data_IF_923493209215
#
_entry.id   IF_923493209215
#
_cell.length_a   1.000
_cell.length_b   1.000
_cell.length_c   1.000
_cell.angle_alpha   90.00
_cell.angle_beta   90.00
_cell.angle_gamma   90.00
#
_symmetry.space_group_name_H-M   'P 1'
#
loop_
_entity.id
_entity.type
_entity.pdbx_description
1 polymer ?
#
# COMPACT_ATOMS: atom_id res chain seq x y z
N UNK A 1 3.12 7.16 51.92
CA UNK A 1 1.65 8.00 51.58
C UNK A 1 1.20 8.25 50.58
N UNK A 2 0.98 7.79 48.86
CA UNK A 2 0.34 8.39 48.20
C UNK A 2 0.64 9.73 47.32
N UNK A 3 1.93 9.76 46.27
CA UNK A 3 1.46 10.76 45.19
C UNK A 3 1.57 9.79 44.22
N UNK A 4 -0.15 10.10 44.13
CA UNK A 4 -0.29 9.41 42.39
C UNK A 4 -1.56 9.95 41.75
N UNK A 5 -1.34 9.99 40.59
CA UNK A 5 -2.78 10.24 39.47
C UNK A 5 -2.56 11.81 39.52
N UNK A 6 -1.97 12.49 38.96
CA UNK A 6 -2.09 13.70 37.37
C UNK A 6 -2.18 13.03 36.38
N UNK A 7 -1.92 12.24 35.58
CA UNK A 7 -1.92 11.82 34.55
C UNK A 7 -3.59 11.44 33.62
N UNK A 8 -4.76 11.44 34.64
CA UNK A 8 -5.74 10.84 33.74
C UNK A 8 -6.61 11.62 33.68
N UNK A 9 -6.57 13.69 33.72
CA UNK A 9 -6.98 14.32 32.80
C UNK A 9 -6.91 14.59 31.64
N UNK A 10 -5.32 14.65 31.19
CA UNK A 10 -5.06 15.27 30.31
C UNK A 10 -4.92 14.09 29.09
N UNK A 11 -5.18 12.64 29.58
CA UNK A 11 -4.90 11.62 28.72
C UNK A 11 -7.07 11.41 28.46
N UNK A 12 -7.87 11.49 29.63
CA UNK A 12 -9.16 11.63 29.05
C UNK A 12 -9.86 12.73 28.21
N UNK A 13 -8.91 13.81 28.36
CA UNK A 13 -9.46 15.08 27.64
C UNK A 13 -8.86 14.76 25.96
N UNK A 14 -8.26 14.07 26.33
CA UNK A 14 -7.66 13.72 24.62
C UNK A 14 -8.47 12.59 23.77
N UNK A 15 -8.67 11.90 24.75
CA UNK A 15 -9.90 10.69 23.85
C UNK A 15 -11.25 11.34 23.56
N UNK A 16 -11.17 12.86 24.06
CA UNK A 16 -12.99 13.21 23.67
C UNK A 16 -13.07 13.88 22.55
N UNK A 17 -11.49 14.09 22.25
CA UNK A 17 -10.96 14.94 20.86
C UNK A 17 -10.80 14.35 19.03
N UNK A 18 -10.59 12.81 19.67
CA UNK A 18 -10.49 12.20 18.47
C UNK A 18 -11.41 12.35 17.53
N UNK A 19 -11.54 12.56 16.35
CA UNK A 19 -12.51 12.86 15.35
C UNK A 19 -13.04 11.62 15.07
N UNK A 20 -14.41 11.42 14.91
CA UNK A 20 -15.28 10.19 15.06
C UNK A 20 -15.18 9.51 13.93
N UNK A 21 -13.93 9.76 12.84
CA UNK A 21 -13.85 9.33 11.91
C UNK A 21 -12.72 7.95 12.02
N UNK A 22 -11.52 8.46 12.84
CA UNK A 22 -10.38 7.67 13.81
C UNK A 22 -11.00 7.03 14.55
N UNK A 23 -12.39 6.70 15.33
CA UNK A 23 -12.72 5.75 16.13
C UNK A 23 -13.40 4.55 14.84
N UNK A 24 -13.84 5.01 13.90
CA UNK A 24 -14.30 4.28 13.09
C UNK A 24 -13.33 3.01 12.25
N UNK A 25 -12.44 3.86 11.98
CA UNK A 25 -10.82 3.24 11.80
C UNK A 25 -10.03 2.39 12.41
N UNK A 26 -10.00 2.52 13.69
CA UNK A 26 -9.62 1.86 14.65
C UNK A 26 -9.76 0.30 14.71
N UNK A 27 -8.41 -0.86 14.29
CA UNK A 27 -8.96 -2.35 14.26
C UNK A 27 -8.92 -2.59 13.05
N UNK A 28 -9.14 -1.60 12.06
CA UNK A 28 -9.44 -1.82 10.56
C UNK A 28 -7.95 -1.92 9.73
N UNK A 29 -8.32 -2.64 8.77
CA UNK A 29 -7.34 -2.96 7.44
C UNK A 29 -7.06 -2.09 6.89
N UNK A 30 -6.10 -1.66 6.25
CA UNK A 30 -5.48 -1.01 5.02
C UNK A 30 -4.63 -1.52 4.09
N UNK A 31 -4.79 -1.77 3.00
CA UNK A 31 -3.84 -2.08 2.24
C UNK A 31 -3.47 -1.21 1.20
N UNK A 32 -1.95 -0.93 1.24
CA UNK A 32 -1.25 -0.24 0.35
C UNK A 32 -0.20 -0.35 -0.90
N UNK A 33 -0.84 -0.81 -1.81
CA UNK A 33 -0.39 -1.20 -3.06
C UNK A 33 0.69 -0.36 -4.19
N UNK A 34 1.67 -0.85 -4.33
CA UNK A 34 2.65 0.12 -5.13
C UNK A 34 2.99 -0.78 -6.34
N UNK A 35 3.06 -2.08 -6.28
CA UNK A 35 3.34 -2.97 -7.43
C UNK A 35 4.97 -2.69 -8.05
N UNK A 36 5.91 -1.96 -7.37
CA UNK A 36 7.15 -1.67 -7.71
C UNK A 36 7.54 -1.42 -6.66
N UNK A 37 9.02 -1.24 -6.22
CA UNK A 37 9.67 -0.78 -5.12
C UNK A 37 9.33 0.14 -3.87
N UNK A 38 9.08 -0.34 -2.97
CA UNK A 38 8.75 0.35 -1.89
C UNK A 38 9.53 1.54 -1.42
N UNK A 39 10.91 1.29 -1.65
CA UNK A 39 12.07 2.08 -0.83
C UNK A 39 11.72 3.15 -2.27
N UNK A 40 11.62 3.11 -3.18
CA UNK A 40 11.49 4.17 -3.74
C UNK A 40 9.78 5.02 -4.34
N UNK A 41 9.14 4.19 -3.38
CA UNK A 41 7.81 5.16 -3.53
C UNK A 41 7.36 5.93 -2.18
N UNK A 42 8.06 7.11 -1.84
CA UNK A 42 7.66 7.99 -0.83
C UNK A 42 6.29 8.09 -0.47
N UNK A 43 5.20 8.75 -1.57
CA UNK A 43 4.31 9.09 -1.54
C UNK A 43 3.02 7.95 -0.95
N UNK A 44 3.71 7.05 -1.45
CA UNK A 44 2.75 5.70 -1.14
C UNK A 44 3.46 5.28 0.79
N UNK A 45 4.42 5.80 0.74
CA UNK A 45 4.85 5.49 2.21
C UNK A 45 4.43 6.45 3.27
N UNK A 46 4.29 7.78 2.71
CA UNK A 46 3.43 8.71 3.06
C UNK A 46 1.75 8.25 3.34
N UNK A 47 1.23 7.84 2.40
CA UNK A 47 -0.10 7.52 2.56
C UNK A 47 -0.35 5.94 3.65
N UNK A 48 0.81 5.67 3.98
CA UNK A 48 1.00 4.34 4.81
C UNK A 48 0.47 4.94 6.28
N UNK A 49 1.60 6.06 6.48
CA UNK A 49 1.58 6.59 7.66
C UNK A 49 0.61 7.16 7.85
N UNK A 50 -0.13 8.18 7.57
CA UNK A 50 -1.45 8.46 7.36
C UNK A 50 -2.33 7.95 7.96
N UNK A 51 -2.49 6.65 7.47
CA UNK A 51 -3.42 5.43 7.60
C UNK A 51 -3.07 4.91 8.72
N UNK A 52 -1.89 4.72 9.22
CA UNK A 52 -1.78 4.08 10.32
C UNK A 52 -2.33 5.02 11.43
N UNK A 53 -1.16 6.61 11.66
CA UNK A 53 -2.20 7.74 12.38
C UNK A 53 -3.52 7.58 12.48
N UNK A 54 -4.54 7.60 11.50
CA UNK A 54 -5.47 6.99 11.89
C UNK A 54 -6.47 5.86 12.13
N UNK A 55 -5.36 5.13 12.28
CA UNK A 55 -5.83 4.05 13.28
C UNK A 55 -6.33 2.45 12.86
N UNK A 56 -5.49 2.52 11.24
CA UNK A 56 -5.70 1.47 10.64
C UNK A 56 -4.32 0.57 10.87
N UNK A 57 -4.56 -0.88 11.17
CA UNK A 57 -3.41 -1.57 10.76
C UNK A 57 -2.70 -1.69 9.27
N UNK A 58 -1.85 -1.46 8.81
CA UNK A 58 -1.48 -0.87 7.03
C UNK A 58 -0.97 -2.04 6.97
N UNK A 59 -0.74 -2.88 5.66
CA UNK A 59 -0.04 -3.69 4.89
C UNK A 59 0.27 -2.88 3.62
N UNK A 60 1.54 -2.63 3.05
CA UNK A 60 1.87 -2.40 2.38
C UNK A 60 3.01 -3.20 1.49
N UNK A 61 2.19 -3.34 0.35
CA UNK A 61 2.46 -4.35 -1.07
C UNK A 61 3.36 -4.28 -2.02
N UNK A 62 4.62 -5.03 -2.13
CA UNK A 62 5.29 -4.07 -3.36
C UNK A 62 6.86 -5.08 -2.95
N UNK A 63 7.55 -5.03 -4.19
CA UNK A 63 9.25 -4.97 -3.80
C UNK A 63 9.69 -4.29 -2.65
N UNK A 64 10.69 -5.56 -1.78
CA UNK A 64 11.20 -4.44 -1.18
C UNK A 64 12.73 -4.73 -1.26
N UNK A 65 13.00 -4.34 -2.42
CA UNK A 65 14.71 -4.32 -3.61
C UNK A 65 15.50 -2.99 -2.46
N UNK A 66 15.23 -2.32 -2.48
CA UNK A 66 15.77 -0.97 -1.56
C UNK A 66 14.73 -0.53 0.01
N UNK A 67 15.86 -0.65 1.19
CA UNK A 67 15.66 0.39 2.54
C UNK A 67 14.44 1.47 2.30
N UNK A 68 13.28 1.30 2.27
CA UNK A 68 12.95 3.00 2.53
C UNK A 68 13.23 3.90 3.27
N UNK A 69 13.36 5.54 2.59
CA UNK A 69 13.75 6.85 3.18
C UNK A 69 13.28 7.02 4.51
N UNK A 70 11.71 6.64 4.47
CA UNK A 70 10.68 6.67 5.51
C UNK A 70 10.89 5.58 6.61
N UNK A 71 11.40 5.25 8.05
CA UNK A 71 11.96 4.25 8.32
C UNK A 71 10.28 4.11 8.93
N UNK A 72 9.51 3.11 7.82
CA UNK A 72 8.45 2.11 8.21
C UNK A 72 8.00 1.28 9.23
N UNK A 73 9.41 0.43 8.86
CA UNK A 73 9.59 -0.36 9.78
C UNK A 73 9.42 0.09 11.47
N UNK A 74 9.53 1.22 12.02
CA UNK A 74 9.45 1.80 13.39
C UNK A 74 7.87 1.94 13.58
N UNK A 75 7.25 1.87 12.41
CA UNK A 75 5.54 2.16 12.80
C UNK A 75 5.14 0.96 12.92
N UNK A 76 4.80 0.20 14.03
CA UNK A 76 4.51 -0.87 14.69
C UNK A 76 3.22 -1.45 13.96
N UNK A 77 2.04 -0.43 13.77
CA UNK A 77 0.53 -0.52 12.85
C UNK A 77 0.87 -1.25 11.57
N UNK A 78 2.37 -1.17 10.54
CA UNK A 78 3.05 -0.41 9.25
C UNK A 78 3.18 -2.12 9.45
N UNK A 79 3.09 -3.09 8.02
CA UNK A 79 3.86 -4.23 7.58
C UNK A 79 3.99 -4.07 6.29
N UNK A 80 5.01 -4.22 5.90
CA UNK A 80 5.67 -4.28 4.73
C UNK A 80 5.76 -6.16 3.92
N UNK A 81 4.93 -6.19 3.19
CA UNK A 81 4.30 -7.61 2.53
C UNK A 81 4.76 -7.66 0.90
N UNK A 82 6.42 -8.09 1.24
CA UNK A 82 7.33 -8.43 -0.11
C UNK A 82 6.08 -9.13 -1.08
N UNK A 83 6.21 -8.61 -2.57
CA UNK A 83 6.01 -9.35 -3.57
C UNK A 83 6.58 -10.04 -4.64
N UNK A 84 6.61 -11.51 -4.57
CA UNK A 84 7.52 -12.05 -5.55
C UNK A 84 7.69 -11.65 -7.18
N UNK A 85 8.94 -11.35 -7.58
CA UNK A 85 9.21 -10.93 -8.38
C UNK A 85 8.95 -11.91 -9.48
N UNK A 86 8.68 -11.48 -10.85
CA UNK A 86 8.73 -12.42 -11.56
C UNK A 86 10.30 -12.84 -11.95
N UNK A 87 9.48 -14.70 -12.86
CA UNK A 87 11.50 -14.74 -12.81
C UNK A 87 12.18 -14.28 -14.10
N UNK A 88 13.56 -14.25 -13.72
CA UNK A 88 14.22 -13.52 -14.96
C UNK A 88 14.25 -14.45 -16.33
N UNK A 89 13.70 -14.02 -17.45
CA UNK A 89 13.50 -14.76 -18.65
C UNK A 89 14.66 -14.48 -19.47
N UNK A 90 15.77 -14.00 -19.11
CA UNK A 90 16.96 -12.83 -20.54
C UNK A 90 16.69 -14.00 -22.04
N UNK A 91 16.46 -15.46 -22.00
CA UNK A 91 16.37 -16.29 -23.09
C UNK A 91 14.95 -16.42 -24.26
N UNK A 92 14.29 -15.60 -23.57
CA UNK A 92 13.04 -15.31 -24.56
C UNK A 92 12.82 -14.33 -25.06
N UNK A 93 12.06 -14.28 -26.30
CA UNK A 93 12.16 -12.51 -27.31
C UNK A 93 11.15 -11.60 -26.21
N UNK A 94 11.32 -10.60 -25.50
CA UNK A 94 10.47 -9.22 -25.27
C UNK A 94 8.85 -9.41 -25.67
N UNK A 95 8.31 -9.84 -26.62
CA UNK A 95 7.09 -9.92 -26.87
C UNK A 95 6.40 -11.36 -26.00
N UNK A 96 7.60 -12.34 -25.65
CA UNK A 96 7.25 -13.44 -24.29
C UNK A 96 7.18 -13.14 -23.19
N UNK A 97 8.06 -12.48 -22.77
CA UNK A 97 8.34 -11.96 -21.90
C UNK A 97 7.19 -11.04 -20.67
N UNK A 98 7.25 -10.25 -21.42
CA UNK A 98 5.96 -8.85 -21.17
C UNK A 98 4.78 -9.85 -20.99
N UNK A 99 4.26 -10.89 -21.49
CA UNK A 99 2.63 -11.11 -21.10
C UNK A 99 2.80 -12.58 -19.75
N UNK A 100 3.86 -12.91 -19.81
CA UNK A 100 4.14 -13.86 -18.93
C UNK A 100 4.54 -13.00 -17.65
N UNK A 101 5.47 -11.82 -17.36
CA UNK A 101 5.44 -11.03 -16.63
C UNK A 101 4.38 -10.61 -15.85
N UNK A 102 3.47 -9.83 -16.69
CA UNK A 102 1.82 -9.39 -16.90
C UNK A 102 0.97 -10.73 -15.86
N UNK A 103 1.03 -12.00 -16.53
CA UNK A 103 0.12 -13.13 -15.94
C UNK A 103 0.75 -12.97 -14.51
N UNK A 104 2.21 -13.34 -14.06
CA UNK A 104 2.79 -13.86 -13.10
C UNK A 104 2.40 -12.54 -11.89
N UNK A 105 2.62 -11.31 -12.22
CA UNK A 105 2.01 -10.22 -11.51
C UNK A 105 0.92 -10.17 -10.86
N UNK A 106 -0.19 -10.71 -12.06
CA UNK A 106 -1.31 -10.52 -11.99
C UNK A 106 -1.97 -11.95 -10.75
N UNK A 107 -0.83 -13.23 -10.53
CA UNK A 107 -1.10 -14.18 -9.78
C UNK A 107 -0.56 -13.71 -8.44
N UNK A 108 0.40 -13.14 -8.17
CA UNK A 108 1.26 -12.95 -7.40
C UNK A 108 0.68 -11.91 -6.71
N UNK A 109 0.28 -11.03 -7.17
CA UNK A 109 -0.32 -10.03 -6.55
C UNK A 109 -2.03 -10.39 -5.86
N UNK A 110 -2.61 -11.33 -6.59
CA UNK A 110 -4.14 -11.83 -6.53
C UNK A 110 -3.82 -12.52 -5.08
N UNK A 111 -2.75 -13.21 -5.33
CA UNK A 111 -3.01 -14.62 -3.91
C UNK A 111 -2.26 -13.58 -2.76
N UNK A 112 -1.13 -13.13 -2.87
CA UNK A 112 -0.62 -11.79 -1.61
C UNK A 112 -1.66 -11.60 -1.18
N UNK A 113 -2.60 -10.59 -2.06
CA UNK A 113 -3.68 -9.70 -1.52
C UNK A 113 -4.52 -10.40 -1.12
N UNK A 114 -5.03 -11.61 -1.39
CA UNK A 114 -6.22 -12.28 -1.26
C UNK A 114 -5.96 -12.95 0.45
N UNK A 115 -4.73 -13.74 0.56
CA UNK A 115 -4.30 -14.06 1.34
C UNK A 115 -3.71 -13.61 2.84
N UNK A 116 -2.94 -12.43 2.56
CA UNK A 116 -2.40 -11.56 2.92
C UNK A 116 -3.27 -10.27 3.82
N UNK A 117 -4.46 -10.20 3.16
CA UNK A 117 -5.25 -9.15 3.81
C UNK A 117 -6.41 -9.71 4.64
N UNK A 118 -7.20 -9.52 5.71
CA UNK A 118 -8.32 -9.92 6.76
C UNK A 118 -9.18 -9.72 5.65
N UNK A 119 -10.26 -11.13 5.70
CA UNK A 119 -11.57 -11.07 5.25
C UNK A 119 -12.46 -10.07 5.78
N UNK A 120 -12.49 -9.99 7.13
CA UNK A 120 -13.64 -9.31 8.04
C UNK A 120 -12.95 -7.60 7.99
N UNK A 121 -11.70 -7.33 7.98
CA UNK A 121 -11.19 -5.99 8.49
C UNK A 121 -10.72 -5.26 7.69
N UNK A 122 -10.66 -5.98 6.23
CA UNK A 122 -10.16 -4.78 5.31
C UNK A 122 -11.19 -3.72 4.56
N UNK A 123 -11.20 -2.91 4.94
CA UNK A 123 -11.97 -1.57 4.37
C UNK A 123 -11.29 -0.79 3.26
N UNK A 124 -9.86 -0.74 2.96
CA UNK A 124 -9.49 0.11 2.32
C UNK A 124 -8.62 -0.54 1.47
N UNK A 125 -8.29 -0.50 -0.28
CA UNK A 125 -7.40 -0.71 -0.64
C UNK A 125 -6.62 0.69 -1.84
N UNK A 126 -5.51 1.13 -0.95
CA UNK A 126 -4.86 2.13 -1.74
C UNK A 126 -3.95 1.78 -3.10
N UNK A 127 -3.82 2.11 -4.39
CA UNK A 127 -3.43 1.65 -4.82
C UNK A 127 -2.67 2.51 -6.22
N UNK A 128 -1.40 2.73 -6.03
CA UNK A 128 -0.31 3.36 -7.03
C UNK A 128 -0.89 3.50 -8.42
N UNK A 129 -0.42 4.35 -9.09
CA UNK A 129 -0.85 5.10 -10.66
C UNK A 129 0.22 5.83 -11.42
N UNK A 130 0.22 6.13 -12.86
CA UNK A 130 -0.37 4.88 -13.74
C UNK A 130 -0.42 3.65 -13.68
N UNK A 131 -1.51 2.85 -12.97
CA UNK A 131 -0.89 1.36 -12.73
C UNK A 131 -0.56 0.85 -13.74
N UNK A 132 0.10 -0.15 -13.46
CA UNK A 132 -0.30 -1.19 -14.92
C UNK A 132 -1.35 -2.07 -14.61
N UNK A 133 -2.00 -2.35 -16.01
CA UNK A 133 -2.97 -2.94 -15.82
C UNK A 133 -3.63 -4.28 -14.89
N UNK A 134 -2.37 -4.63 -15.09
CA UNK A 134 -2.48 -6.14 -13.67
C UNK A 134 -2.97 -5.75 -12.33
N UNK A 135 -2.52 -4.36 -11.79
CA UNK A 135 -3.02 -4.38 -10.61
C UNK A 135 -3.95 -3.74 -10.33
N UNK A 136 -4.57 -2.87 -11.34
CA UNK A 136 -6.28 -1.95 -10.92
C UNK A 136 -6.84 -3.58 -11.33
N UNK A 137 -6.71 -4.50 -12.12
CA UNK A 137 -7.33 -5.14 -12.43
C UNK A 137 -7.58 -6.41 -10.58
N UNK A 138 -6.66 -6.78 -10.33
CA UNK A 138 -6.51 -7.44 -9.31
C UNK A 138 -6.98 -6.93 -8.03
N UNK A 139 -6.70 -5.40 -7.66
CA UNK A 139 -7.40 -4.69 -6.24
C UNK A 139 -8.66 -4.24 -6.80
N UNK A 140 -9.24 -3.75 -7.87
CA UNK A 140 -10.51 -4.02 -8.30
C UNK A 140 -11.36 -5.42 -7.83
N UNK A 141 -10.71 -6.78 -8.62
CA UNK A 141 -11.43 -7.79 -8.35
C UNK A 141 -11.67 -8.47 -6.09
N UNK A 142 -10.37 -8.23 -5.75
CA UNK A 142 -10.28 -8.23 -4.43
C UNK A 142 -11.34 -6.88 -3.47
N UNK A 143 -11.28 -6.27 -4.05
CA UNK A 143 -12.16 -4.92 -3.52
C UNK A 143 -13.36 -5.55 -3.66
N UNK A 144 -14.15 -5.85 -4.12
CA UNK A 144 -15.46 -6.62 -4.82
C UNK A 144 -15.37 -7.82 -3.71
N UNK A 145 -14.47 -8.98 -3.60
CA UNK A 145 -14.37 -10.18 -2.41
C UNK A 145 -14.88 -9.84 -1.46
N UNK A 146 -14.04 -8.39 -0.78
CA UNK A 146 -13.64 -8.02 0.40
C UNK A 146 -14.44 -7.12 0.78
N UNK A 147 -15.26 -6.64 0.33
CA UNK A 147 -16.21 -5.40 0.27
C UNK A 147 -15.59 -4.39 1.11
N UNK A 148 -14.28 -4.09 0.62
CA UNK A 148 -13.69 -2.93 0.67
C UNK A 148 -13.42 -1.87 -0.40
N UNK A 149 -12.73 -0.35 0.20
CA UNK A 149 -13.32 0.54 -0.94
C UNK A 149 -11.82 0.23 -1.27
N UNK A 150 -12.41 1.05 -2.79
CA UNK A 150 -10.88 0.52 -3.62
C UNK A 150 -10.51 2.36 -3.97
N UNK A 151 -9.36 2.95 -3.94
CA UNK A 151 -8.95 4.16 -3.85
C UNK A 151 -7.63 4.11 -4.67
N UNK A 152 -7.27 5.09 -6.22
CA UNK A 152 -6.25 4.97 -6.76
C UNK A 152 -5.78 6.00 -6.20
N UNK A 153 -4.48 6.26 -6.11
CA UNK A 153 -3.42 6.95 -5.76
C UNK A 153 -3.05 8.09 -7.49
N UNK A 154 -4.09 8.31 -8.39
CA UNK A 154 -3.97 9.25 -9.40
C UNK A 154 -3.12 9.96 -9.74
N UNK A 155 -1.88 9.74 -10.09
CA UNK A 155 -0.40 11.05 -10.66
C UNK A 155 0.11 10.28 -11.85
N UNK A 156 0.20 11.73 -12.85
CA UNK A 156 1.25 11.37 -14.20
C UNK A 156 2.50 10.92 -14.14
N UNK A 157 2.98 10.13 -13.59
CA UNK A 157 4.07 9.68 -13.66
C UNK A 157 4.61 9.14 -15.00
N UNK A 158 3.94 8.25 -15.77
CA UNK A 158 4.67 7.72 -16.89
C UNK A 158 4.70 8.75 -18.06
N UNK A 159 4.49 9.89 -18.07
CA UNK A 159 4.15 11.60 -18.81
C UNK A 159 5.75 11.24 -18.35
N UNK A 160 6.23 11.44 -17.33
CA UNK A 160 7.21 12.52 -16.88
C UNK A 160 8.54 11.05 -17.07
N UNK A 161 8.26 9.85 -16.83
CA UNK A 161 9.37 8.79 -17.09
C UNK A 161 9.81 8.77 -18.05
N UNK A 162 8.31 9.03 -19.10
CA UNK A 162 8.48 8.66 -20.71
C UNK A 162 9.10 9.89 -21.12
N UNK A 163 9.02 11.26 -20.84
CA UNK A 163 9.64 12.30 -21.18
C UNK A 163 11.00 12.67 -20.93
N UNK A 164 11.22 11.94 -19.64
CA UNK A 164 12.78 11.73 -19.48
C UNK A 164 13.65 10.31 -20.53
N UNK A 165 12.88 9.66 -20.02
CA UNK A 165 13.61 8.39 -20.84
C UNK A 165 13.31 8.48 -23.12
N UNK A 166 12.78 9.90 -23.45
CA UNK A 166 12.59 10.03 -24.96
C UNK A 166 12.54 11.24 -25.33
N UNK A 167 13.38 12.37 -24.23
CA UNK A 167 13.49 13.93 -24.51
C UNK A 167 12.60 14.60 -25.17
N UNK A 168 11.24 14.17 -25.07
CA UNK A 168 10.25 14.52 -25.74
C UNK A 168 10.44 16.35 -24.96
N UNK A 169 10.76 17.33 -26.35
CA UNK A 169 10.35 18.50 -25.43
C UNK A 169 8.76 18.85 -25.65
N UNK A 170 8.29 20.31 -25.33
CA UNK A 170 6.96 20.42 -25.46
C UNK A 170 6.34 21.03 -26.91
#
# INVERSE_FOLDING_TARGET
>A
MVFGKSKSIIDALGASLIPQWQAACKGSEAAVVVLGDVGRSPRMCNHAIMLAEAGYRVKIFGFHDSDPEIPLTAYEPIEIVGLRAPPEMRSLPAAVQLPVKFVWNVFTLFFTLFFRTSHLHLRVILMQNPPGLPTMLVCYLISRLKTARLTVDWHNYTYSILRDKYNLEE
#
